data_IF_355262258487
#
_entry.id   IF_355262258487
#
_cell.length_a   1.000
_cell.length_b   1.000
_cell.length_c   1.000
_cell.angle_alpha   90.00
_cell.angle_beta   90.00
_cell.angle_gamma   90.00
#
_symmetry.space_group_name_H-M   'P 1'
#
loop_
_entity.id
_entity.type
_entity.pdbx_description
1 polymer ?
#
# COMPACT_ATOMS: atom_id res chain seq x y z
N UNK A 1 -14.23 -12.25 -10.35
CA UNK A 1 -13.48 -11.62 -9.19
C UNK A 1 -11.70 -12.22 -9.38
N UNK A 2 -10.80 -11.15 -9.94
CA UNK A 2 -10.04 -11.82 -9.95
C UNK A 2 -9.11 -12.18 -8.85
N UNK A 3 -8.10 -13.26 -8.60
CA UNK A 3 -7.58 -13.25 -7.01
C UNK A 3 -6.38 -12.12 -7.02
N UNK A 4 -6.20 -11.86 -8.10
CA UNK A 4 -4.93 -10.92 -8.49
C UNK A 4 -5.30 -9.56 -7.28
N UNK A 5 -6.79 -9.20 -7.45
CA UNK A 5 -7.19 -7.64 -6.96
C UNK A 5 -7.38 -8.18 -5.04
N UNK A 6 -7.71 -8.98 -4.85
CA UNK A 6 -8.12 -9.71 -3.26
C UNK A 6 -7.00 -9.96 -2.54
N UNK A 7 -5.53 -10.38 -3.39
CA UNK A 7 -4.53 -10.29 -2.56
C UNK A 7 -3.94 -8.91 -2.58
N UNK A 8 -4.18 -8.12 -3.92
CA UNK A 8 -3.80 -6.78 -2.91
C UNK A 8 -4.53 -5.74 -2.19
N UNK A 9 -5.27 -5.89 -2.36
CA UNK A 9 -6.55 -5.34 -1.30
C UNK A 9 -5.90 -5.75 0.30
N UNK A 10 -6.03 -7.47 0.40
CA UNK A 10 -5.56 -7.63 1.44
C UNK A 10 -3.60 -7.11 1.79
N UNK A 11 -3.12 -7.31 0.85
CA UNK A 11 -1.85 -6.48 1.29
C UNK A 11 -1.72 -4.80 1.04
N UNK A 12 -2.80 -4.10 0.76
CA UNK A 12 -2.66 -2.60 1.31
C UNK A 12 -3.62 -2.68 2.77
N UNK A 13 -4.61 -3.62 2.95
CA UNK A 13 -5.18 -3.36 4.37
C UNK A 13 -4.28 -3.52 5.58
N UNK A 14 -3.16 -4.99 4.99
CA UNK A 14 -2.51 -5.19 6.37
C UNK A 14 -0.90 -3.35 6.45
N UNK A 15 -0.74 -3.01 5.28
CA UNK A 15 0.15 -1.49 5.17
C UNK A 15 -1.21 -0.25 5.82
N UNK A 16 -2.25 -0.31 5.58
CA UNK A 16 -2.80 0.79 6.10
C UNK A 16 -3.16 0.44 8.08
N UNK A 17 -3.13 -0.88 8.10
CA UNK A 17 -3.52 -1.14 9.81
C UNK A 17 -2.18 -0.64 10.00
N UNK A 18 -0.89 -1.17 9.85
CA UNK A 18 0.63 -0.82 10.29
C UNK A 18 0.59 0.93 10.23
N UNK A 19 -0.08 1.78 8.86
CA UNK A 19 0.31 2.95 9.08
C UNK A 19 -0.45 3.56 10.56
N UNK A 20 -1.84 2.96 10.46
CA UNK A 20 -2.72 3.44 11.91
C UNK A 20 -2.16 3.54 13.06
N UNK A 21 -1.56 2.14 13.03
CA UNK A 21 -0.81 1.45 14.61
C UNK A 21 0.63 2.36 14.85
N UNK A 22 1.35 2.61 14.14
CA UNK A 22 2.54 3.96 14.14
C UNK A 22 2.10 5.32 14.45
N UNK A 23 0.41 5.42 13.85
CA UNK A 23 0.31 6.94 14.17
C UNK A 23 -0.24 6.86 15.27
N UNK A 24 -0.96 5.86 15.83
CA UNK A 24 -1.41 6.05 17.50
C UNK A 24 -0.45 6.07 18.21
N UNK A 25 0.95 5.60 17.85
CA UNK A 25 1.93 5.33 18.92
C UNK A 25 1.97 6.98 19.81
N UNK A 26 2.29 7.20 21.02
CA UNK A 26 2.76 8.15 21.58
C UNK A 26 4.10 9.42 20.94
N UNK A 27 5.04 8.28 20.03
CA UNK A 27 6.14 9.04 19.56
C UNK A 27 5.78 8.32 18.21
N UNK A 28 5.37 9.10 16.78
CA UNK A 28 5.01 8.48 16.23
C UNK A 28 6.71 9.19 15.13
N UNK A 29 7.52 7.52 14.92
CA UNK A 29 8.72 8.22 14.01
C UNK A 29 8.52 8.44 12.79
N UNK A 30 8.51 9.40 12.54
CA UNK A 30 8.10 10.42 11.42
C UNK A 30 8.94 9.49 9.80
N UNK A 31 10.18 9.37 10.23
CA UNK A 31 11.09 8.66 9.18
C UNK A 31 10.95 7.46 8.84
N UNK A 32 9.83 6.57 9.99
CA UNK A 32 9.29 5.17 9.43
C UNK A 32 8.10 5.74 8.95
N UNK A 33 7.37 6.35 9.44
CA UNK A 33 6.49 6.57 8.89
C UNK A 33 6.40 7.11 6.93
N UNK A 34 7.40 7.99 6.65
CA UNK A 34 7.38 8.59 5.49
C UNK A 34 8.30 7.05 4.43
N UNK A 35 8.99 6.21 5.20
CA UNK A 35 9.16 5.22 4.60
C UNK A 35 8.18 4.09 3.90
N UNK A 36 7.00 3.95 5.03
CA UNK A 36 5.72 3.45 5.06
C UNK A 36 5.08 3.86 4.01
N UNK A 37 5.24 5.62 4.11
CA UNK A 37 3.97 6.20 2.66
C UNK A 37 4.91 6.05 1.11
N UNK A 38 6.49 6.14 1.94
CA UNK A 38 6.88 5.38 0.32
C UNK A 38 6.37 3.98 -0.46
N UNK A 39 6.26 2.90 0.75
CA UNK A 39 6.21 1.96 0.30
C UNK A 39 4.70 2.01 -0.35
N UNK A 40 3.81 2.30 0.17
CA UNK A 40 2.37 2.21 -0.59
C UNK A 40 2.53 3.33 -1.24
N UNK A 41 3.46 4.49 -1.74
CA UNK A 41 3.22 4.64 -3.35
C UNK A 41 3.69 4.27 -4.13
N UNK A 42 4.67 3.36 -4.15
CA UNK A 42 5.60 2.38 -4.96
C UNK A 42 4.49 1.05 -5.35
N UNK A 43 3.85 0.79 -4.10
CA UNK A 43 2.80 -0.29 -4.66
C UNK A 43 1.44 -0.04 -5.35
N UNK A 44 1.06 1.38 -4.94
CA UNK A 44 -0.09 2.08 -5.84
C UNK A 44 0.24 2.53 -6.91
N UNK A 45 1.88 2.60 -7.47
CA UNK A 45 2.23 3.34 -8.48
C UNK A 45 2.40 1.27 -9.31
N UNK A 46 2.77 0.55 -8.26
CA UNK A 46 2.98 -0.49 -9.09
C UNK A 46 1.38 -1.38 -9.59
N UNK A 47 0.76 -1.01 -8.58
CA UNK A 47 -1.12 -1.15 -9.28
C UNK A 47 -1.43 -0.69 -10.38
N UNK A 48 -1.24 0.97 -10.45
CA UNK A 48 -1.37 1.46 -11.63
C UNK A 48 -0.75 1.53 -12.79
N UNK A 49 0.85 1.15 -13.09
CA UNK A 49 1.08 -0.39 -14.27
C UNK A 49 0.50 -1.12 -14.56
N UNK A 50 0.50 -1.98 -13.19
CA UNK A 50 -0.54 -3.38 -13.99
C UNK A 50 -2.13 -3.14 -14.16
N UNK A 51 -2.69 -2.18 -13.67
CA UNK A 51 -3.70 -1.69 -14.34
C UNK A 51 -3.89 -1.20 -15.61
N UNK A 52 -3.08 -0.38 -15.78
CA UNK A 52 -2.32 0.20 -17.24
C UNK A 52 -2.13 -1.22 -18.07
N UNK A 53 -1.33 -1.74 -17.62
CA UNK A 53 -1.03 -2.95 -18.77
C UNK A 53 -1.64 -3.88 -18.64
N UNK A 54 -2.82 -4.23 -17.91
CA UNK A 54 -3.58 -4.92 -18.19
C UNK A 54 -5.14 -4.81 -19.13
N UNK A 55 -5.28 -2.94 -19.07
CA UNK A 55 -6.01 -2.85 -20.05
C UNK A 55 -5.61 -2.71 -22.20
N UNK A 56 -4.75 -2.91 -21.99
CA UNK A 56 -4.06 -2.82 -23.11
C UNK A 56 -3.78 -4.74 -24.17
N UNK A 57 -4.81 -5.34 -23.62
CA UNK A 57 -4.62 -6.33 -24.02
C UNK A 57 -6.37 -6.65 -24.47
#
# INVERSE_FOLDING_TARGET
MSSSTYRLMAIHRSLDDSIRKEMRRRMPDSFRLLRLKKMKLAVKDRLTALMRRGQGR
#
